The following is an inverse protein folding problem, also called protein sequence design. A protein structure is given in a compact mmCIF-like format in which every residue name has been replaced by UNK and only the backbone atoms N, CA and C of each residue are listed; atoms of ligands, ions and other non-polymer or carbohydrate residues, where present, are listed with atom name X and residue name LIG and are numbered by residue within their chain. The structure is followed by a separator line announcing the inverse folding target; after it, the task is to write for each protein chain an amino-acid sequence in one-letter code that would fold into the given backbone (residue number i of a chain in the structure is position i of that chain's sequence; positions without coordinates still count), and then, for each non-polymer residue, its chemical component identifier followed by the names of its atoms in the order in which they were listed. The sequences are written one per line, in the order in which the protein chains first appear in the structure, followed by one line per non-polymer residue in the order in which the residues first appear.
data_IF_375920928636
#
_entry.id   IF_375920928636
#
_cell.length_a   1.000
_cell.length_b   1.000
_cell.length_c   1.000
_cell.angle_alpha   90.00
_cell.angle_beta   90.00
_cell.angle_gamma   90.00
#
_symmetry.space_group_name_H-M   'P 1'
#
loop_
_entity.id
_entity.type
_entity.pdbx_description
1 polymer ?
#
# COMPACT_ATOMS: atom_id res chain seq x y z
N UNK A 1 -15.43 22.98 5.39
CA UNK A 1 -14.15 22.30 4.95
C UNK A 1 -12.94 21.91 5.99
N UNK A 2 -12.50 21.00 5.90
CA UNK A 2 -11.17 20.72 7.04
C UNK A 2 -10.29 20.18 6.21
N UNK A 3 -8.95 20.74 6.68
CA UNK A 3 -8.27 20.44 6.33
C UNK A 3 -7.14 19.65 6.74
N UNK A 4 -6.54 19.16 6.89
CA UNK A 4 -5.73 17.98 8.00
C UNK A 4 -4.02 17.96 7.20
N UNK A 5 -3.12 18.17 8.45
CA UNK A 5 -1.30 18.80 8.05
C UNK A 5 -1.12 19.70 6.79
N UNK A 6 -1.53 20.35 6.52
CA UNK A 6 -1.53 21.64 5.06
C UNK A 6 -0.48 22.26 5.81
N UNK A 7 0.31 23.27 5.11
CA UNK A 7 1.00 24.64 5.60
C UNK A 7 -0.17 25.46 5.54
N UNK A 8 0.08 26.90 6.38
CA UNK A 8 -0.92 27.87 6.46
C UNK A 8 -1.66 28.63 5.02
N UNK A 9 -0.15 28.58 4.32
CA UNK A 9 -0.84 29.25 3.15
C UNK A 9 -1.44 28.29 2.31
N UNK A 10 -1.86 27.21 2.42
CA UNK A 10 -2.40 25.98 1.38
C UNK A 10 -3.92 26.31 2.28
N UNK A 11 -3.92 26.44 3.29
CA UNK A 11 -5.47 26.71 4.21
C UNK A 11 -6.00 27.90 3.63
N UNK A 12 -4.98 28.92 3.70
CA UNK A 12 -5.67 29.85 3.20
C UNK A 12 -5.88 30.70 1.93
N UNK A 13 -5.35 30.06 1.01
CA UNK A 13 -5.94 29.74 -0.29
C UNK A 13 -7.17 29.55 -0.38
N UNK A 14 -7.56 28.09 0.41
CA UNK A 14 -8.79 27.37 0.21
C UNK A 14 -9.51 28.05 0.70
N UNK A 15 -9.46 29.04 1.76
CA UNK A 15 -10.40 30.58 2.19
C UNK A 15 -10.73 31.15 1.37
N UNK A 16 -9.37 31.71 0.86
CA UNK A 16 -9.76 32.65 -0.14
C UNK A 16 -10.31 32.01 -1.51
N UNK A 17 -10.21 31.07 -2.11
CA UNK A 17 -10.57 30.08 -3.39
C UNK A 17 -12.32 30.26 -2.88
N UNK A 18 -12.41 29.48 -1.82
CA UNK A 18 -14.05 28.63 -2.01
C UNK A 18 -14.87 29.88 -1.13
N UNK A 19 -14.11 31.27 -0.25
CA UNK A 19 -15.32 31.80 0.20
C UNK A 19 -16.30 31.22 1.72
N UNK A 20 -15.59 30.24 1.47
CA UNK A 20 -15.99 29.20 2.79
C UNK A 20 -15.41 28.77 4.28
N UNK A 21 -15.66 28.59 4.99
CA UNK A 21 -14.85 28.49 6.20
C UNK A 21 -13.83 27.08 6.12
N UNK A 22 -13.11 27.34 6.58
CA UNK A 22 -11.89 26.33 6.19
C UNK A 22 -11.43 25.94 7.97
N UNK A 23 -11.52 24.80 8.75
CA UNK A 23 -10.88 24.36 9.90
C UNK A 23 -9.48 23.93 9.35
N UNK A 24 -8.00 24.35 9.91
CA UNK A 24 -7.20 24.16 9.87
C UNK A 24 -6.81 22.81 11.10
N UNK A 25 -6.28 21.69 10.87
CA UNK A 25 -6.13 20.40 11.87
C UNK A 25 -4.78 20.06 11.55
N UNK A 26 -4.17 20.53 12.66
CA UNK A 26 -2.51 20.32 12.55
C UNK A 26 -1.46 18.90 13.06
N UNK A 27 -0.96 18.34 12.98
CA UNK A 27 -0.27 16.95 13.10
C UNK A 27 0.17 17.73 14.41
N UNK A 28 -0.12 16.52 15.15
CA UNK A 28 0.52 16.94 16.97
C UNK A 28 0.38 15.78 17.97
N UNK A 29 1.10 15.40 18.85
CA UNK A 29 0.56 13.99 19.83
C UNK A 29 -0.74 14.19 20.47
N UNK A 30 -1.49 15.42 20.82
CA UNK A 30 -2.53 15.66 21.49
C UNK A 30 -3.47 16.38 21.35
N UNK A 31 -5.19 16.51 21.28
CA UNK A 31 -6.33 16.91 20.86
C UNK A 31 -6.12 18.64 21.57
N UNK A 32 -5.75 19.23 21.06
CA UNK A 32 -5.61 20.80 21.19
C UNK A 32 -6.64 21.71 20.30
N UNK A 33 -7.56 22.23 20.95
CA UNK A 33 -7.81 23.99 20.29
C UNK A 33 -7.03 24.77 20.53
N UNK A 34 -6.69 25.18 19.32
CA UNK A 34 -5.45 26.93 19.32
C UNK A 34 -6.41 27.59 18.76
N UNK A 35 -7.47 27.90 18.21
CA UNK A 35 -8.37 29.15 18.09
C UNK A 35 -9.88 28.11 17.37
N UNK A 36 -10.99 29.57 16.93
CA UNK A 36 -11.62 29.07 16.64
C UNK A 36 -11.60 27.83 15.63
N UNK A 37 -10.76 27.93 14.36
CA UNK A 37 -10.87 27.25 12.85
C UNK A 37 -9.73 26.70 12.87
N UNK A 38 -8.88 26.51 14.06
CA UNK A 38 -7.81 25.76 14.24
C UNK A 38 -7.53 24.80 15.75
N UNK A 39 -6.95 23.49 15.12
CA UNK A 39 -6.66 22.53 16.10
C UNK A 39 -5.46 21.80 15.70
N UNK A 40 -4.93 21.46 16.90
CA UNK A 40 -3.62 20.21 16.79
C UNK A 40 -4.17 18.61 17.18
N UNK A 41 -3.67 17.81 16.40
CA UNK A 41 -4.40 16.22 17.00
C UNK A 41 -3.28 15.73 16.33
N UNK A 42 -3.44 14.03 16.97
CA UNK A 42 -2.67 12.82 16.05
C UNK A 42 -3.40 12.85 15.42
N UNK A 43 -3.20 12.95 13.87
CA UNK A 43 -4.15 12.02 12.63
C UNK A 43 -4.29 11.05 12.19
N UNK A 44 -3.52 10.07 13.58
CA UNK A 44 -3.38 8.45 13.41
C UNK A 44 -4.87 7.82 14.83
N UNK A 45 -4.75 9.12 15.23
CA UNK A 45 -5.72 8.54 16.28
C UNK A 45 -6.76 8.68 16.12
N UNK A 46 -7.75 7.70 15.67
CA UNK A 46 -9.44 7.41 15.67
C UNK A 46 -10.14 8.58 16.45
N UNK A 47 -9.86 8.16 17.52
CA UNK A 47 -10.54 9.00 18.83
C UNK A 47 -10.37 10.65 18.78
N UNK A 48 -9.21 11.03 18.64
CA UNK A 48 -9.29 12.80 18.62
C UNK A 48 -9.42 13.02 17.09
N UNK A 49 -9.81 12.80 16.10
CA UNK A 49 -10.50 12.59 14.99
C UNK A 49 -11.98 12.77 15.20
N UNK A 50 -12.11 11.83 15.66
CA UNK A 50 -13.66 11.74 15.89
C UNK A 50 -14.34 12.99 17.09
N UNK A 51 -13.42 13.19 18.12
CA UNK A 51 -13.60 15.03 18.90
C UNK A 51 -13.80 15.91 18.11
N UNK A 52 -12.57 15.99 17.28
CA UNK A 52 -12.72 16.98 16.46
C UNK A 52 -13.94 17.13 15.40
N UNK A 53 -14.50 16.53 14.71
CA UNK A 53 -15.99 16.24 14.35
C UNK A 53 -17.12 16.22 15.48
N UNK A 54 -16.92 15.82 16.12
CA UNK A 54 -17.83 16.08 17.27
C UNK A 54 -17.92 17.62 17.65
N UNK A 55 -16.55 18.60 18.06
CA UNK A 55 -16.74 19.73 18.49
C UNK A 55 -17.33 20.65 16.61
N UNK A 56 -17.18 20.06 16.27
CA UNK A 56 -17.43 20.79 14.47
C UNK A 56 -19.24 20.60 14.44
N UNK A 57 -19.41 19.51 14.66
CA UNK A 57 -21.00 18.89 15.08
C UNK A 57 -22.02 20.24 15.62
N UNK A 58 -21.36 20.24 17.25
CA UNK A 58 -21.94 20.98 17.93
C UNK A 58 -21.97 22.64 17.98
N UNK A 59 -21.00 23.27 16.93
CA UNK A 59 -20.96 24.43 16.67
C UNK A 59 -21.89 24.45 15.25
N UNK A 60 -22.75 23.70 15.28
CA UNK A 60 -23.61 23.73 14.41
C UNK A 60 -22.53 23.38 11.98
N UNK A 61 -21.39 22.88 12.07
CA UNK A 61 -20.82 22.69 11.11
C UNK A 61 -20.84 20.86 10.60
N UNK A 62 -21.04 20.77 9.86
CA UNK A 62 -20.67 19.10 9.15
C UNK A 62 -20.08 19.32 8.14
N UNK A 63 -18.47 19.13 8.29
CA UNK A 63 -18.07 19.48 6.78
C UNK A 63 -18.37 18.15 5.82
N UNK A 64 -18.42 18.35 4.42
CA UNK A 64 -18.99 17.39 3.54
C UNK A 64 -17.42 17.03 2.89
N UNK A 65 -16.66 18.22 2.69
CA UNK A 65 -15.06 18.02 2.22
C UNK A 65 -13.71 17.97 3.00
N UNK A 66 -13.04 17.31 3.24
CA UNK A 66 -12.03 16.79 4.00
C UNK A 66 -10.79 16.92 2.89
N UNK A 67 -9.51 17.87 2.81
CA UNK A 67 -8.25 17.30 2.54
C UNK A 67 -7.18 17.26 3.31
N UNK A 68 -6.49 15.80 2.77
CA UNK A 68 -5.57 15.50 4.14
C UNK A 68 -4.27 15.73 3.22
N UNK A 69 -3.50 16.29 3.54
CA UNK A 69 -2.12 16.25 3.00
C UNK A 69 -1.40 15.07 3.52
N UNK A 70 -0.84 14.31 2.52
CA UNK A 70 0.03 12.90 2.83
C UNK A 70 1.22 13.05 2.97
N UNK A 71 1.52 12.16 4.27
CA UNK A 71 3.17 12.20 4.51
C UNK A 71 3.54 10.92 4.75
N UNK A 72 4.59 10.24 5.04
CA UNK A 72 4.73 8.92 4.78
C UNK A 72 4.16 7.68 5.50
N UNK A 73 3.44 7.48 6.47
CA UNK A 73 2.32 7.06 7.29
C UNK A 73 0.86 7.76 6.72
N UNK A 74 0.66 8.17 5.75
CA UNK A 74 -0.50 8.58 5.11
C UNK A 74 -1.60 7.81 5.19
N UNK A 75 -1.28 6.52 4.87
CA UNK A 75 -2.64 5.23 4.85
C UNK A 75 -3.45 5.59 6.41
N UNK A 76 -2.52 5.35 7.34
CA UNK A 76 -2.72 5.37 8.64
C UNK A 76 -3.35 6.05 8.85
N UNK A 77 -3.04 7.70 8.43
CA UNK A 77 -3.94 9.15 8.98
C UNK A 77 -5.63 8.69 7.94
N UNK A 78 -5.59 8.00 6.75
CA UNK A 78 -6.75 8.27 5.84
C UNK A 78 -7.47 6.70 6.71
N UNK A 79 -6.78 5.78 6.86
CA UNK A 79 -7.95 4.88 7.97
C UNK A 79 -8.60 5.66 8.58
N UNK A 80 -7.61 6.54 9.60
CA UNK A 80 -7.99 6.86 11.50
C UNK A 80 -9.29 7.85 10.78
N UNK A 81 -8.49 8.73 9.61
CA UNK A 81 -10.51 9.66 9.17
C UNK A 81 -11.01 9.35 8.46
N UNK A 82 -11.27 8.25 7.86
CA UNK A 82 -12.22 7.41 6.97
C UNK A 82 -12.88 6.67 8.19
N UNK A 83 -12.40 6.42 9.20
CA UNK A 83 -13.05 5.63 10.34
C UNK A 83 -14.08 6.11 11.14
N UNK A 84 -12.75 7.76 11.75
CA UNK A 84 -13.86 8.44 12.23
C UNK A 84 -15.26 9.40 11.69
N UNK A 85 -15.30 9.34 9.96
CA UNK A 85 -15.90 9.76 9.71
C UNK A 85 -17.11 9.33 9.41
N UNK A 86 -17.21 7.58 9.70
CA UNK A 86 -18.09 6.73 9.62
C UNK A 86 -19.02 6.66 10.72
N UNK A 87 -17.99 6.91 12.15
CA UNK A 87 -18.52 6.77 13.65
C UNK A 87 -18.95 7.70 13.99
N UNK A 88 -18.94 9.23 13.66
CA UNK A 88 -19.13 10.18 14.09
C UNK A 88 -20.28 10.70 13.67
N UNK A 89 -21.04 10.04 12.80
CA UNK A 89 -22.43 9.90 13.12
C UNK A 89 -23.80 9.80 13.97
N UNK A 90 -24.69 10.53 14.36
CA UNK A 90 -25.62 10.41 15.62
C UNK A 90 -26.92 10.24 15.01
N UNK A 91 -27.31 8.11 15.26
CA UNK A 91 -28.24 8.15 15.07
C UNK A 91 -29.35 7.72 13.15
N UNK A 92 -30.22 7.22 13.29
CA UNK A 92 -31.11 6.51 12.04
C UNK A 92 -31.09 7.64 11.19
N UNK A 93 -30.56 8.82 10.94
CA UNK A 93 -30.77 9.65 9.63
C UNK A 93 -29.12 8.95 9.03
N UNK A 94 -29.56 7.90 7.73
CA UNK A 94 -27.99 7.84 7.12
C UNK A 94 -27.22 8.61 6.86
N UNK A 95 -25.49 7.92 6.73
CA UNK A 95 -24.42 8.86 7.03
C UNK A 95 -24.90 9.89 5.52
N UNK A 96 -24.57 11.66 5.66
CA UNK A 96 -25.13 12.39 4.62
C UNK A 96 -23.70 12.47 3.16
N UNK A 97 -22.65 11.65 3.54
CA UNK A 97 -21.57 11.07 2.50
C UNK A 97 -20.59 12.60 3.04
N UNK A 98 -18.93 11.76 2.69
CA UNK A 98 -18.12 12.87 2.59
C UNK A 98 -17.13 12.55 1.65
N UNK A 99 -16.43 13.93 1.06
CA UNK A 99 -15.30 13.35 0.29
C UNK A 99 -13.83 13.94 1.03
N UNK A 100 -12.95 12.94 0.95
CA UNK A 100 -11.54 13.01 1.44
C UNK A 100 -10.70 13.24 -0.09
N UNK A 101 -9.92 14.43 0.40
CA UNK A 101 -9.33 14.62 -0.95
C UNK A 101 -7.32 14.30 -0.79
N UNK A 102 -6.64 13.33 -0.81
CA UNK A 102 -5.38 13.42 -1.00
C UNK A 102 -4.65 14.21 -2.11
N UNK A 103 -4.20 15.46 -1.94
CA UNK A 103 -3.23 16.21 -3.17
C UNK A 103 -1.87 15.60 -2.84
N UNK A 104 -1.68 14.85 -3.35
CA UNK A 104 0.36 14.13 -3.90
C UNK A 104 1.07 14.86 -5.38
N UNK A 105 2.09 15.39 -4.92
CA UNK A 105 2.89 15.50 -6.14
C UNK A 105 3.47 14.53 -6.95
N UNK A 106 3.52 14.66 -8.51
CA UNK A 106 4.24 14.09 -8.96
C UNK A 106 5.47 14.14 -9.31
N UNK A 107 6.69 13.17 -9.03
CA UNK A 107 5.93 11.54 -9.57
C UNK A 107 5.34 11.17 -8.13
N UNK A 108 4.66 11.08 -8.02
CA UNK A 108 4.11 10.07 -6.62
C UNK A 108 5.11 9.32 -6.13
N UNK A 109 5.54 9.14 -4.63
CA UNK A 109 6.34 8.33 -4.46
C UNK A 109 5.76 6.79 -3.76
N UNK A 110 5.81 5.75 -3.86
CA UNK A 110 4.73 4.40 -3.89
C UNK A 110 3.79 4.29 -2.78
N UNK A 111 4.36 4.71 -1.37
CA UNK A 111 3.27 4.69 -0.37
C UNK A 111 1.90 5.61 -0.84
N UNK A 112 2.47 6.70 -1.34
CA UNK A 112 1.75 7.99 -1.96
C UNK A 112 0.36 7.24 -2.93
N UNK A 113 0.88 6.53 -4.20
CA UNK A 113 0.93 6.24 -5.08
C UNK A 113 -0.38 5.04 -4.54
N UNK A 114 0.17 3.95 -3.67
CA UNK A 114 -0.90 3.15 -3.24
C UNK A 114 -2.08 3.46 -2.51
N UNK A 115 -2.38 4.47 -1.80
CA UNK A 115 -3.57 5.26 -1.21
C UNK A 115 -4.60 5.41 -2.06
N UNK A 116 -4.61 5.31 -3.55
CA UNK A 116 -5.63 4.97 -4.69
C UNK A 116 -6.63 3.50 -4.09
N UNK A 117 -5.67 2.20 -3.68
CA UNK A 117 -6.61 1.19 -3.79
C UNK A 117 -6.65 1.58 -2.21
N UNK A 118 -6.31 1.74 -1.45
CA UNK A 118 -6.97 2.01 -0.27
C UNK A 118 -8.31 3.38 -0.49
N UNK A 119 -8.04 3.98 -1.00
CA UNK A 119 -9.38 5.23 -1.30
C UNK A 119 -10.99 3.93 -1.51
N UNK A 120 -10.17 3.46 -2.86
CA UNK A 120 -11.16 2.95 -3.58
C UNK A 120 -11.90 1.82 -2.92
N UNK A 121 -11.25 1.14 -2.21
CA UNK A 121 -12.26 0.13 -1.74
C UNK A 121 -12.53 0.54 -0.14
N UNK A 122 -12.51 1.36 0.16
CA UNK A 122 -13.17 2.49 1.29
C UNK A 122 -14.53 2.94 0.68
N UNK A 123 -14.54 3.60 -0.53
CA UNK A 123 -15.49 4.01 -1.46
C UNK A 123 -16.39 2.72 -1.60
N UNK A 124 -15.75 1.43 -1.54
CA UNK A 124 -16.38 0.02 -2.05
C UNK A 124 -17.34 -0.14 -0.62
N UNK A 125 -17.04 0.08 0.32
CA UNK A 125 -17.36 -0.87 1.89
C UNK A 125 -18.41 0.44 2.34
N UNK A 126 -18.13 1.94 1.91
CA UNK A 126 -19.13 2.85 2.23
C UNK A 126 -19.18 3.89 1.16
N UNK A 127 -20.14 3.33 -0.01
CA UNK A 127 -20.33 4.63 -0.73
C UNK A 127 -20.93 5.93 -0.86
N UNK A 128 -21.13 6.90 0.34
CA UNK A 128 -21.20 7.55 1.02
C UNK A 128 -19.52 8.26 1.15
N UNK A 129 -18.74 7.65 1.22
CA UNK A 129 -17.48 8.13 1.45
C UNK A 129 -16.62 7.71 0.79
N UNK A 130 -16.25 8.99 -0.39
CA UNK A 130 -15.45 9.01 -1.66
C UNK A 130 -14.23 9.63 -0.92
N UNK A 131 -13.09 8.59 -1.24
CA UNK A 131 -11.60 9.26 -1.11
C UNK A 131 -11.20 9.30 -2.94
N UNK A 132 -10.25 10.13 -2.77
CA UNK A 132 -9.55 10.31 -4.41
C UNK A 132 -8.16 11.26 -4.12
N UNK A 133 -7.11 10.17 -4.54
CA UNK A 133 -6.21 10.79 -4.43
C UNK A 133 -5.88 11.67 -6.12
N UNK A 134 -5.25 12.98 -5.52
CA UNK A 134 -5.42 14.16 -6.29
C UNK A 134 -3.53 14.28 -6.94
N UNK A 135 -3.31 13.78 -7.82
CA UNK A 135 -2.03 14.09 -8.35
C UNK A 135 -1.90 15.32 -9.04
N UNK A 136 -0.62 16.28 -8.59
CA UNK A 136 0.19 17.11 -9.52
C UNK A 136 1.27 17.37 -9.40
N UNK A 137 1.23 18.21 -10.79
CA UNK A 137 2.95 18.62 -11.50
C UNK A 137 3.68 19.73 -10.09
N UNK A 138 3.34 19.86 -9.21
CA UNK A 138 3.61 20.83 -8.12
C UNK A 138 3.44 22.33 -8.30
N UNK A 139 3.14 22.68 -9.15
CA UNK A 139 2.59 24.00 -9.33
C UNK A 139 2.08 24.45 -8.16
N UNK A 140 2.77 25.85 -7.15
CA UNK A 140 1.59 26.11 -6.66
C UNK A 140 0.37 26.98 -6.42
N UNK A 141 -0.36 26.31 -7.40
CA UNK A 141 -1.82 26.60 -8.00
C UNK A 141 -3.02 25.96 -7.59
N UNK A 142 -2.51 24.18 -7.16
CA UNK A 142 -3.25 22.98 -7.33
C UNK A 142 -4.43 23.35 -6.40
N UNK A 143 -5.25 24.51 -5.54
CA UNK A 143 -6.37 24.69 -4.77
C UNK A 143 -7.51 24.32 -6.08
N UNK A 144 -7.33 24.83 -7.11
CA UNK A 144 -8.43 25.14 -8.11
C UNK A 144 -8.70 23.95 -8.77
N UNK A 145 -7.83 23.35 -9.18
CA UNK A 145 -7.73 21.78 -9.17
C UNK A 145 -7.88 20.66 -8.18
N UNK A 146 -7.59 21.08 -6.97
CA UNK A 146 -8.10 20.42 -6.00
C UNK A 146 -9.73 20.11 -5.76
N UNK A 147 -10.22 21.82 -5.53
CA UNK A 147 -11.78 22.33 -5.50
C UNK A 147 -12.53 21.78 -6.94
N UNK A 148 -12.33 20.95 -7.93
CA UNK A 148 -12.64 20.69 -9.05
C UNK A 148 -12.93 19.48 -9.04
N UNK A 149 -12.79 18.41 -8.04
CA UNK A 149 -12.30 17.13 -7.72
C UNK A 149 -13.14 16.97 -6.47
N UNK A 150 -14.02 17.72 -6.12
CA UNK A 150 -14.90 17.78 -4.70
C UNK A 150 -16.07 17.28 -5.23
N UNK A 151 -16.98 17.73 -6.72
CA UNK A 151 -18.08 17.03 -7.29
C UNK A 151 -17.84 16.42 -8.23
N UNK A 152 -16.75 15.50 -8.92
CA UNK A 152 -17.05 15.08 -9.96
C UNK A 152 -17.29 13.26 -9.84
N UNK A 153 -17.09 12.65 -10.53
CA UNK A 153 -16.54 11.46 -10.76
C UNK A 153 -16.01 10.80 -9.69
N UNK A 154 -16.65 9.21 -9.55
CA UNK A 154 -15.88 8.16 -8.69
C UNK A 154 -14.69 7.81 -8.75
N UNK A 155 -13.45 8.44 -9.53
CA UNK A 155 -12.48 7.67 -9.45
C UNK A 155 -11.31 7.90 -8.61
N UNK A 156 -11.00 7.00 -8.03
CA UNK A 156 -10.11 7.13 -6.68
C UNK A 156 -8.59 7.61 -7.33
N UNK A 157 -8.16 7.43 -8.10
CA UNK A 157 -6.54 8.07 -8.75
C UNK A 157 -6.97 9.42 -10.10
N UNK A 158 -6.91 10.21 -10.03
CA UNK A 158 -6.87 11.57 -10.96
C UNK A 158 -5.40 12.44 -11.04
N UNK A 159 -4.95 11.99 -12.30
CA UNK A 159 -3.80 13.14 -12.43
C UNK A 159 -4.11 14.15 -13.60
N UNK A 160 -3.30 15.22 -13.18
CA UNK A 160 -2.76 16.41 -13.19
C UNK A 160 -2.23 17.25 -13.59
N UNK A 161 -1.75 16.62 -15.12
CA UNK A 161 -0.21 17.47 -15.72
C UNK A 161 -0.27 18.40 -16.79
N UNK A 162 -0.15 19.18 -16.84
CA UNK A 162 0.18 20.41 -18.17
C UNK A 162 -1.34 20.60 -18.57
N UNK A 163 -2.02 20.56 -17.48
CA UNK A 163 -3.74 21.62 -17.39
C UNK A 163 -4.41 20.26 -18.04
N UNK A 164 -4.07 19.41 -17.93
CA UNK A 164 -5.14 17.59 -18.61
C UNK A 164 -5.31 17.48 -17.01
N UNK A 165 -6.32 16.24 -16.94
CA UNK A 165 -6.98 15.77 -16.19
C UNK A 165 -6.87 13.77 -16.97
N UNK A 166 -6.31 13.00 -16.12
CA UNK A 166 -6.15 11.63 -16.65
C UNK A 166 -6.35 10.68 -15.73
N UNK A 167 -7.13 10.12 -16.25
CA UNK A 167 -7.30 8.76 -15.20
C UNK A 167 -7.08 7.44 -15.64
N UNK A 168 -6.60 6.38 -15.14
CA UNK A 168 -6.06 4.94 -15.23
C UNK A 168 -7.22 4.13 -15.66
N UNK A 169 -6.74 3.77 -16.70
CA UNK A 169 -7.75 2.38 -17.78
C UNK A 169 -6.94 1.33 -18.15
N UNK A 170 -7.73 0.00 -18.21
CA UNK A 170 -6.79 -1.18 -17.78
C UNK A 170 -7.06 -1.33 -20.02
N UNK A 171 -5.70 -1.86 -20.54
CA UNK A 171 -6.31 -2.52 -21.67
C UNK A 171 -5.45 -3.77 -21.73
N UNK A 172 -5.85 -4.71 -22.63
CA UNK A 172 -5.03 -6.17 -23.23
C UNK A 172 -4.35 -5.73 -23.19
N UNK A 173 -2.82 -6.66 -22.87
CA UNK A 173 -2.01 -6.37 -22.93
C UNK A 173 -1.09 -8.23 -24.42
N UNK A 174 -0.85 -7.86 -25.00
CA UNK A 174 -0.51 -8.98 -26.10
C UNK A 174 0.12 -9.73 -25.40
N UNK A 175 0.23 -11.55 -25.83
CA UNK A 175 1.18 -12.58 -25.63
C UNK A 175 2.20 -12.61 -26.41
N UNK A 176 2.89 -11.46 -26.04
CA UNK A 176 4.23 -11.85 -26.79
C UNK A 176 5.36 -13.07 -26.66
N UNK A 177 5.99 -13.54 -27.34
CA UNK A 177 7.03 -14.65 -26.54
C UNK A 177 8.13 -14.39 -25.68
N UNK A 178 7.38 -14.90 -24.51
CA UNK A 178 7.69 -14.37 -23.12
C UNK A 178 9.25 -15.52 -22.76
N UNK A 179 10.31 -14.90 -22.69
CA UNK A 179 11.20 -15.24 -21.98
C UNK A 179 11.24 -15.11 -20.53
N UNK A 180 11.15 -16.54 -19.54
CA UNK A 180 10.04 -16.48 -18.59
C UNK A 180 11.36 -15.77 -17.43
N UNK A 181 12.75 -15.39 -17.94
CA UNK A 181 13.78 -14.52 -16.89
C UNK A 181 14.44 -15.66 -15.93
N UNK A 182 13.95 -16.89 -16.13
CA UNK A 182 14.71 -18.16 -15.03
C UNK A 182 16.43 -18.59 -15.60
N UNK A 183 16.96 -18.62 -15.08
CA UNK A 183 18.12 -18.84 -15.19
C UNK A 183 18.22 -20.55 -14.70
N UNK A 184 19.08 -21.77 -15.39
CA UNK A 184 19.17 -22.71 -15.09
C UNK A 184 20.13 -23.05 -13.60
N UNK A 185 19.76 -23.46 -13.21
CA UNK A 185 20.77 -23.49 -11.40
C UNK A 185 20.72 -22.09 -10.88
N UNK A 186 19.58 -21.35 -11.15
CA UNK A 186 19.99 -19.72 -10.58
C UNK A 186 19.48 -20.17 -8.90
N UNK A 187 20.05 -18.87 -8.49
CA UNK A 187 19.50 -19.06 -6.94
C UNK A 187 18.35 -18.29 -6.15
N UNK A 188 17.28 -18.47 -6.58
CA UNK A 188 16.36 -17.74 -5.28
C UNK A 188 16.12 -17.87 -4.23
N UNK A 189 15.61 -16.14 -3.98
CA UNK A 189 15.41 -16.50 -2.52
C UNK A 189 13.56 -16.05 -2.49
N UNK A 190 13.23 -16.78 -1.82
CA UNK A 190 11.77 -17.05 -1.84
C UNK A 190 10.84 -16.94 -0.49
N UNK A 191 10.33 -15.91 -0.41
CA UNK A 191 9.71 -15.14 0.80
C UNK A 191 8.31 -16.12 1.05
N UNK A 192 7.67 -15.86 2.39
CA UNK A 192 6.64 -16.98 2.71
C UNK A 192 6.56 -18.51 1.58
N UNK A 193 7.51 -19.10 2.04
CA UNK A 193 8.23 -20.43 1.48
C UNK A 193 7.76 -21.78 2.11
N UNK A 194 6.58 -21.82 3.30
CA UNK A 194 5.59 -22.58 3.69
C UNK A 194 4.23 -22.43 2.70
N UNK A 195 3.82 -21.70 2.24
CA UNK A 195 3.12 -21.18 1.50
C UNK A 195 2.63 -21.44 0.21
N UNK A 196 1.21 -21.63 -0.13
CA UNK A 196 0.81 -22.60 -1.40
C UNK A 196 1.73 -22.33 -2.64
N UNK A 197 1.37 -20.83 -2.97
CA UNK A 197 2.18 -20.40 -4.41
C UNK A 197 3.77 -20.21 -3.97
N UNK A 198 4.79 -19.99 -3.08
CA UNK A 198 5.84 -20.37 -2.81
C UNK A 198 6.35 -21.90 -3.13
N UNK A 199 5.23 -22.99 -3.13
CA UNK A 199 5.31 -24.40 -3.23
C UNK A 199 5.22 -24.77 -4.86
N UNK A 200 3.90 -23.91 -5.12
CA UNK A 200 3.47 -23.92 -6.88
C UNK A 200 5.14 -23.44 -7.21
N UNK A 201 5.63 -22.48 -6.75
CA UNK A 201 6.66 -21.49 -7.92
C UNK A 201 8.18 -22.80 -7.83
N UNK A 202 8.49 -23.54 -6.25
CA UNK A 202 9.47 -24.08 -5.90
C UNK A 202 9.30 -25.95 -6.81
N UNK A 203 8.02 -26.36 -6.92
CA UNK A 203 8.20 -27.51 -8.10
C UNK A 203 8.27 -26.82 -9.41
N UNK A 204 7.93 -25.61 -10.03
CA UNK A 204 7.87 -25.17 -11.12
C UNK A 204 9.18 -25.16 -11.28
N UNK A 205 10.48 -24.41 -10.91
CA UNK A 205 11.58 -23.50 -10.80
C UNK A 205 12.82 -25.28 -10.79
N UNK A 206 12.24 -25.92 -9.50
CA UNK A 206 13.18 -27.16 -9.35
C UNK A 206 13.06 -28.32 -10.59
N UNK A 207 11.84 -28.23 -10.74
CA UNK A 207 11.16 -29.20 -12.14
C UNK A 207 11.81 -28.90 -13.35
N UNK A 208 11.97 -27.66 -13.69
CA UNK A 208 12.29 -26.91 -15.03
C UNK A 208 13.62 -26.52 -15.07
N UNK A 209 14.24 -25.72 -14.24
CA UNK A 209 15.58 -24.88 -14.01
C UNK A 209 17.02 -25.62 -13.13
N UNK A 210 16.20 -26.47 -12.55
CA UNK A 210 17.29 -27.59 -11.51
C UNK A 210 17.64 -25.68 -10.30
N UNK A 211 16.87 -25.20 -10.29
CA UNK A 211 16.96 -24.12 -9.47
C UNK A 211 17.30 -24.57 -7.88
N UNK A 212 18.12 -23.60 -7.07
CA UNK A 212 18.73 -23.67 -6.13
C UNK A 212 17.21 -22.54 -5.25
N UNK A 213 17.12 -23.20 -4.00
CA UNK A 213 15.86 -22.01 -3.21
C UNK A 213 16.00 -21.77 -2.23
N UNK A 214 16.27 -20.61 -1.69
CA UNK A 214 16.07 -20.30 -0.53
C UNK A 214 14.77 -19.94 -0.15
N UNK A 215 14.39 -20.60 0.87
CA UNK A 215 12.56 -20.54 1.46
C UNK A 215 13.16 -19.79 2.37
N UNK A 216 12.22 -18.54 2.77
CA UNK A 216 11.98 -17.82 3.82
C UNK A 216 10.64 -17.91 4.49
N UNK A 217 10.62 -17.93 6.04
CA UNK A 217 9.16 -17.95 6.76
C UNK A 217 9.60 -17.36 7.73
N UNK A 218 8.55 -16.63 8.65
CA UNK A 218 8.52 -16.41 10.16
C UNK A 218 9.01 -17.42 10.92
N UNK A 219 7.97 -18.65 10.64
CA UNK A 219 7.53 -19.81 11.51
C UNK A 219 8.93 -20.62 11.13
N UNK A 220 9.06 -22.00 12.14
CA UNK A 220 10.27 -22.72 11.94
C UNK A 220 9.15 -23.89 10.61
N UNK A 221 10.24 -24.53 10.14
CA UNK A 221 9.84 -25.42 8.92
C UNK A 221 8.90 -26.67 9.30
N UNK A 222 7.98 -26.58 9.52
CA UNK A 222 6.95 -27.55 9.40
C UNK A 222 7.22 -28.89 9.33
N UNK A 223 6.52 -30.21 9.62
CA UNK A 223 6.60 -31.38 9.11
C UNK A 223 6.18 -31.35 7.61
N UNK A 224 5.14 -31.51 7.72
CA UNK A 224 4.85 -31.13 5.69
C UNK A 224 5.86 -30.05 4.90
N UNK A 225 6.56 -29.29 5.30
CA UNK A 225 7.31 -28.51 4.29
C UNK A 225 8.84 -29.03 4.38
N UNK A 226 9.11 -29.92 5.24
CA UNK A 226 10.16 -30.61 5.39
C UNK A 226 10.48 -31.88 4.44
N UNK A 227 9.18 -32.41 4.53
CA UNK A 227 8.74 -33.39 3.36
C UNK A 227 8.57 -32.90 2.27
N UNK A 228 8.05 -31.89 1.86
CA UNK A 228 8.14 -31.07 0.38
C UNK A 228 9.86 -30.58 -0.10
N UNK A 229 10.44 -30.38 0.93
CA UNK A 229 11.57 -30.29 0.54
C UNK A 229 12.71 -30.94 0.55
N UNK A 230 12.43 -32.60 1.18
CA UNK A 230 13.31 -33.62 0.60
C UNK A 230 12.35 -34.03 -0.87
N UNK A 231 11.16 -34.23 -0.88
CA UNK A 231 10.69 -34.09 -2.70
C UNK A 231 11.68 -33.78 -3.59
N UNK A 232 11.72 -31.95 -3.03
CA UNK A 232 12.23 -31.06 -4.12
C UNK A 232 13.96 -31.82 -4.24
N UNK A 233 14.65 -32.03 -3.76
CA UNK A 233 15.98 -32.40 -3.06
C UNK A 233 16.05 -34.31 -4.07
N UNK A 234 15.23 -34.85 -4.29
CA UNK A 234 15.10 -36.19 -4.53
C UNK A 234 14.70 -35.64 -6.35
N UNK A 235 14.30 -34.70 -6.48
CA UNK A 235 14.40 -34.25 -7.78
C UNK A 235 15.27 -33.43 -8.44
N UNK A 236 16.31 -33.16 -7.79
CA UNK A 236 17.28 -32.58 -8.39
C UNK A 236 17.63 -30.85 -7.84
N UNK A 237 16.50 -30.47 -6.86
CA UNK A 237 16.87 -29.40 -6.61
C UNK A 237 17.60 -29.16 -5.66
N UNK A 238 18.32 -28.29 -5.30
CA UNK A 238 18.84 -27.47 -4.18
C UNK A 238 18.01 -26.80 -2.85
N UNK A 239 16.79 -27.13 -2.41
CA UNK A 239 16.00 -26.73 -2.03
C UNK A 239 16.04 -26.07 0.01
N UNK A 240 16.34 -24.75 0.37
CA UNK A 240 16.92 -25.10 1.84
C UNK A 240 15.80 -23.87 2.36
N UNK A 241 15.87 -24.27 3.98
CA UNK A 241 14.84 -23.24 4.55
C UNK A 241 15.70 -22.39 6.00
N UNK A 242 15.37 -20.95 5.61
CA UNK A 242 15.47 -19.95 6.47
C UNK A 242 14.47 -19.78 7.66
N UNK A 243 14.28 -19.61 8.82
CA UNK A 243 13.34 -18.52 9.60
C UNK A 243 14.20 -16.94 9.97
N UNK A 244 13.26 -16.81 9.05
CA UNK A 244 13.25 -14.89 8.91
C UNK A 244 12.16 -13.81 9.13
N UNK A 245 12.01 -13.01 9.74
CA UNK A 245 11.51 -11.89 9.11
C UNK A 245 11.28 -10.98 8.46
N UNK A 246 11.44 -10.87 7.05
CA UNK A 246 11.62 -10.27 6.27
C UNK A 246 10.74 -8.22 6.07
N UNK A 247 9.80 -8.61 7.01
CA UNK A 247 9.41 -6.78 7.44
C UNK A 247 10.09 -5.99 8.38
N UNK A 248 11.31 -7.10 9.07
CA UNK A 248 12.09 -5.79 9.62
C UNK A 248 13.68 -5.90 8.61
N UNK A 249 14.36 -4.89 9.19
CA UNK A 249 15.33 -4.97 8.17
C UNK A 249 16.45 -5.79 8.33
N UNK A 250 16.90 -6.51 9.63
CA UNK A 250 17.55 -7.45 10.33
C UNK A 250 17.30 -8.75 9.51
N UNK A 251 16.25 -9.27 9.11
CA UNK A 251 15.69 -10.62 9.11
C UNK A 251 14.96 -10.47 7.72
N UNK A 252 15.58 -9.48 6.63
CA UNK A 252 15.61 -9.68 5.23
C UNK A 252 17.43 -10.00 4.86
N UNK A 253 18.12 -9.24 5.80
CA UNK A 253 19.36 -9.13 5.57
C UNK A 253 19.90 -10.63 5.80
N UNK A 254 19.50 -11.30 7.42
CA UNK A 254 19.61 -12.26 7.51
C UNK A 254 19.10 -13.66 6.50
N UNK A 255 18.08 -13.31 5.64
CA UNK A 255 17.44 -14.08 4.68
C UNK A 255 18.51 -14.30 3.51
N UNK A 256 18.54 -12.69 3.11
CA UNK A 256 19.54 -12.85 2.09
C UNK A 256 21.38 -13.51 2.43
N UNK A 257 21.74 -12.60 3.43
CA UNK A 257 22.91 -13.84 4.23
C UNK A 257 22.76 -15.07 4.16
N UNK A 258 21.70 -16.00 4.44
CA UNK A 258 21.81 -17.22 4.59
C UNK A 258 21.58 -18.27 2.65
N UNK A 259 20.99 -17.51 1.89
CA UNK A 259 21.14 -17.83 0.68
C UNK A 259 22.76 -17.76 0.07
N UNK A 260 23.44 -16.25 0.22
CA UNK A 260 24.95 -16.42 -0.01
C UNK A 260 25.94 -17.34 1.00
N UNK A 261 25.48 -17.55 1.95
CA UNK A 261 26.38 -18.29 2.51
C UNK A 261 26.14 -19.96 2.01
N UNK A 262 24.77 -20.40 1.72
CA UNK A 262 24.49 -21.63 1.16
C UNK A 262 24.74 -21.90 0.01
N UNK A 263 24.16 -20.63 -1.10
CA UNK A 263 24.98 -20.92 -2.39
C UNK A 263 25.76 -19.81 -3.22
N UNK A 264 26.36 -19.19 -2.30
CA UNK A 264 27.31 -18.13 -2.91
C UNK A 264 26.88 -17.01 -3.53
N UNK A 265 25.45 -16.81 -4.05
CA UNK A 265 25.22 -15.62 -4.69
C UNK A 265 23.32 -15.40 -4.83
N UNK A 266 23.29 -14.74 -4.86
CA UNK A 266 21.38 -14.51 -5.01
C UNK A 266 20.86 -14.14 -6.42
N UNK A 267 20.40 -14.56 -7.59
CA UNK A 267 20.03 -14.60 -8.69
C UNK A 267 18.67 -13.67 -8.73
N UNK A 268 17.91 -14.10 -8.05
CA UNK A 268 16.73 -13.66 -8.27
C UNK A 268 15.94 -13.92 -6.36
N UNK A 269 15.10 -12.77 -6.54
CA UNK A 269 14.07 -12.19 -5.22
C UNK A 269 12.27 -12.86 -5.90
N UNK A 270 11.78 -13.76 -5.24
CA UNK A 270 10.26 -14.20 -5.50
C UNK A 270 9.72 -14.08 -3.69
N UNK A 271 8.71 -12.52 -3.94
CA UNK A 271 8.45 -12.02 -2.61
C UNK A 271 7.39 -12.47 -2.48
N UNK A 272 6.30 -13.66 -2.26
CA UNK A 272 5.45 -14.25 -1.92
C UNK A 272 4.69 -14.11 -0.42
N UNK A 273 5.74 -13.30 0.40
CA UNK A 273 4.85 -13.64 1.62
C UNK A 273 3.82 -12.42 1.88
N UNK A 274 2.59 -12.87 2.62
CA UNK A 274 1.92 -11.85 2.66
C UNK A 274 0.59 -12.19 3.60
N UNK A 275 0.29 -11.29 4.52
CA UNK A 275 -0.79 -11.66 5.64
C UNK A 275 -2.13 -11.27 5.53
N UNK A 276 -3.39 -12.24 5.46
CA UNK A 276 -4.56 -11.59 5.20
C UNK A 276 -5.21 -10.88 6.52
N UNK A 277 -6.07 -10.44 6.28
CA UNK A 277 -6.77 -9.85 8.14
C UNK A 277 -8.45 -9.16 7.20
N UNK A 278 -9.25 -10.27 6.82
CA UNK A 278 -10.12 -9.61 5.92
C UNK A 278 -10.94 -9.31 6.91
N UNK A 279 -11.52 -7.55 7.04
CA UNK A 279 -12.62 -6.99 7.60
C UNK A 279 -12.61 -6.06 7.17
N UNK A 280 -13.89 -4.67 7.59
CA UNK A 280 -14.31 -3.32 6.90
C UNK A 280 -13.52 -2.49 8.11
N UNK A 281 -13.30 -1.39 7.04
CA UNK A 281 -12.02 -0.96 7.76
C UNK A 281 -12.16 -0.28 9.05
N UNK A 282 -13.69 0.63 8.63
CA UNK A 282 -14.01 0.90 10.45
C UNK A 282 -14.05 -0.35 11.22
N UNK A 283 -13.98 -1.34 11.55
CA UNK A 283 -13.71 -2.43 12.26
C UNK A 283 -12.65 -3.36 12.29
N UNK A 284 -11.87 -2.80 12.28
CA UNK A 284 -10.09 -3.40 12.00
C UNK A 284 -9.74 -2.67 13.05
N UNK A 285 -8.52 -2.80 14.05
CA UNK A 285 -7.66 -2.14 14.79
C UNK A 285 -6.12 -1.38 14.01
N UNK A 286 -6.18 -0.76 14.32
CA UNK A 286 -4.56 -0.30 13.28
C UNK A 286 -3.63 -1.16 13.57
N UNK A 287 -3.34 -1.93 14.58
CA UNK A 287 -2.40 -3.50 14.44
C UNK A 287 -2.71 -4.17 13.34
N UNK A 288 -4.29 -4.23 12.62
CA UNK A 288 -4.37 -5.02 11.48
C UNK A 288 -3.85 -4.74 10.28
N UNK A 289 -3.92 -3.11 10.01
CA UNK A 289 -3.41 -2.10 9.26
C UNK A 289 -1.98 -2.62 9.18
N UNK A 290 -0.88 -2.67 10.35
CA UNK A 290 0.29 -2.45 10.25
C UNK A 290 0.81 -3.93 10.04
N UNK A 291 0.26 -5.06 10.74
CA UNK A 291 0.44 -6.22 10.41
C UNK A 291 0.22 -6.63 8.38
N UNK A 292 -0.48 -6.23 8.22
CA UNK A 292 -0.40 -6.24 6.83
C UNK A 292 0.26 -5.87 6.07
N UNK A 293 -0.02 -4.37 5.95
CA UNK A 293 1.57 -3.77 5.49
C UNK A 293 3.16 -4.46 5.70
N UNK A 294 3.03 -4.71 6.98
CA UNK A 294 4.53 -5.01 7.38
C UNK A 294 5.24 -6.23 6.23
N UNK A 295 4.45 -7.14 5.93
CA UNK A 295 4.49 -8.28 5.47
C UNK A 295 5.08 -7.66 3.65
N UNK A 296 4.55 -6.52 3.15
CA UNK A 296 4.40 -6.43 1.39
C UNK A 296 4.96 -5.10 1.45
N UNK A 297 4.65 -4.26 2.46
CA UNK A 297 5.28 -2.94 2.02
C UNK A 297 6.81 -3.11 2.69
N UNK A 298 7.19 -3.02 4.49
CA UNK A 298 8.33 -3.25 5.00
C UNK A 298 9.13 -4.08 4.30
N UNK A 299 8.65 -5.68 4.45
CA UNK A 299 9.01 -7.03 3.70
C UNK A 299 9.98 -6.72 2.03
N UNK A 300 8.99 -5.39 0.45
CA UNK A 300 9.47 -5.32 -0.42
C UNK A 300 10.73 -4.02 -0.09
N UNK A 301 10.45 -3.12 0.54
CA UNK A 301 11.69 -2.23 1.07
C UNK A 301 12.80 -3.17 1.41
N UNK A 302 12.40 -4.49 2.76
CA UNK A 302 14.07 -4.66 3.03
C UNK A 302 14.77 -5.39 2.36
N UNK A 303 13.90 -6.48 1.25
CA UNK A 303 13.95 -7.22 0.62
C UNK A 303 15.12 -6.44 -0.43
N UNK A 304 14.63 -5.82 -1.40
CA UNK A 304 15.58 -4.40 -2.21
C UNK A 304 16.56 -4.58 -1.69
N UNK A 305 16.54 -3.93 -0.25
CA UNK A 305 17.71 -3.21 0.29
C UNK A 305 18.86 -4.65 0.61
N UNK A 306 18.25 -5.64 1.12
CA UNK A 306 19.08 -6.35 1.67
C UNK A 306 19.94 -7.03 0.56
N UNK A 307 19.26 -7.14 -0.99
CA UNK A 307 19.55 -7.90 -2.09
C UNK A 307 20.22 -6.78 -2.95
N UNK A 308 20.65 -5.50 -2.79
CA UNK A 308 21.23 -4.47 -3.29
C UNK A 308 22.28 -4.51 -4.40
N UNK A 309 23.34 -5.55 -3.07
CA UNK A 309 24.52 -6.04 -3.94
C UNK A 309 24.50 -6.70 -4.89
N UNK A 310 24.02 -7.65 -4.65
CA UNK A 310 23.55 -8.66 -5.27
C UNK A 310 23.22 -8.84 -6.65
N UNK A 311 22.65 -7.75 -6.63
CA UNK A 311 22.11 -7.20 -8.26
C UNK A 311 21.24 -8.42 -8.86
N UNK A 312 20.04 -8.88 -8.06
CA UNK A 312 19.68 -9.97 -8.85
C UNK A 312 18.74 -9.48 -10.01
N UNK A 313 18.83 -10.77 -11.09
CA UNK A 313 18.67 -10.63 -12.10
C UNK A 313 16.99 -10.24 -12.52
N UNK A 314 16.37 -11.06 -11.50
CA UNK A 314 14.68 -10.94 -11.13
C UNK A 314 14.59 -10.42 -10.17
N UNK A 315 13.49 -9.67 -10.07
CA UNK A 315 12.78 -9.24 -8.14
C UNK A 315 11.41 -9.08 -9.06
N UNK A 316 10.33 -10.28 -8.24
CA UNK A 316 9.05 -10.38 -8.28
C UNK A 316 8.49 -10.12 -7.63
N UNK A 317 7.26 -9.48 -7.27
CA UNK A 317 6.51 -9.40 -6.37
C UNK A 317 4.91 -9.85 -6.79
N UNK A 318 4.66 -10.23 -5.53
CA UNK A 318 3.53 -11.39 -5.63
C UNK A 318 2.55 -10.50 -5.00
N UNK A 319 1.77 -9.78 -5.89
CA UNK A 319 0.56 -8.40 -5.38
C UNK A 319 -0.59 -9.18 -5.60
N UNK A 320 -1.20 -8.46 -6.13
CA UNK A 320 -2.96 -8.80 -6.18
C UNK A 320 -3.86 -7.61 -6.53
N UNK A 321 -4.91 -8.69 -7.62
CA UNK A 321 -6.02 -7.83 -8.11
C UNK A 321 -6.51 -6.66 -7.30
N UNK A 322 -6.91 -7.21 -5.89
CA UNK A 322 -7.59 -5.91 -4.85
C UNK A 322 -6.64 -4.76 -4.61
N UNK A 323 -5.44 -4.36 -5.26
CA UNK A 323 -4.43 -3.08 -5.60
C UNK A 323 -4.98 -3.00 -6.70
N UNK A 324 -6.14 -3.12 -7.59
CA UNK A 324 -6.48 -2.06 -8.82
C UNK A 324 -7.85 -2.28 -8.92
N UNK A 325 -8.64 -3.11 -8.28
CA UNK A 325 -10.08 -3.94 -8.08
C UNK A 325 -10.47 -3.93 -6.58
N UNK A 326 -11.35 -2.77 -6.16
CA UNK A 326 -11.90 -2.77 -4.74
C UNK A 326 -12.41 -3.95 -4.65
N UNK A 327 -12.03 -4.92 -3.20
CA UNK A 327 -12.52 -5.63 -2.66
C UNK A 327 -12.95 -5.63 -1.37
N UNK A 328 -14.15 -5.19 -1.01
CA UNK A 328 -14.56 -4.94 0.37
C UNK A 328 -14.05 -6.20 1.29
N UNK A 329 -13.78 -5.33 2.77
CA UNK A 329 -12.98 -5.79 3.64
C UNK A 329 -10.97 -5.77 3.77
N UNK A 330 -10.73 -5.39 2.35
CA UNK A 330 -9.49 -5.53 2.36
C UNK A 330 -8.54 -4.27 1.85
N UNK A 331 -9.26 -2.98 2.72
CA UNK A 331 -8.88 -2.07 2.31
C UNK A 331 -7.29 -1.95 2.54
N UNK A 332 -6.64 -2.37 3.71
CA UNK A 332 -5.15 -2.54 3.82
C UNK A 332 -4.26 -3.74 2.94
N UNK A 333 -5.02 -4.64 3.03
CA UNK A 333 -4.55 -5.72 1.56
C UNK A 333 -4.54 -4.87 0.02
N UNK A 334 -5.31 -4.08 -0.34
CA UNK A 334 -5.57 -3.29 -1.81
C UNK A 334 -4.31 -2.37 -1.67
N UNK A 335 -4.23 -1.77 -0.34
CA UNK A 335 -2.90 -0.27 -0.01
C UNK A 335 -1.60 -1.35 -0.23
N UNK A 336 -1.16 -2.16 0.56
CA UNK A 336 0.14 -3.42 0.81
C UNK A 336 0.36 -3.57 -0.33
N UNK A 337 -0.89 -4.16 -1.44
CA UNK A 337 0.06 -4.87 -2.65
C UNK A 337 -0.21 -3.60 -3.81
N UNK A 338 -0.67 -2.45 -3.69
CA UNK A 338 -0.62 -1.30 -4.65
C UNK A 338 0.71 -0.82 -4.47
N UNK A 339 1.25 -0.48 -3.31
CA UNK A 339 2.63 -0.18 -3.08
C UNK A 339 3.20 -0.90 -3.68
N UNK A 340 3.59 -2.30 -4.01
CA UNK A 340 4.33 -3.56 -4.65
C UNK A 340 4.33 -2.84 -6.12
N UNK A 341 2.89 -2.95 -6.93
CA UNK A 341 2.94 -2.15 -7.96
C UNK A 341 3.93 -0.97 -8.23
N UNK A 342 3.69 0.24 -7.61
CA UNK A 342 4.19 1.29 -7.49
C UNK A 342 5.75 1.76 -7.08
N UNK A 343 6.17 0.60 -6.22
CA UNK A 343 7.42 0.00 -5.92
C UNK A 343 7.89 -0.62 -6.90
N UNK A 344 7.59 -1.20 -7.59
CA UNK A 344 7.95 -2.16 -8.89
C UNK A 344 8.51 -1.05 -10.01
N UNK A 345 7.86 -0.46 -10.40
CA UNK A 345 8.09 0.58 -11.34
C UNK A 345 9.07 1.56 -10.56
N UNK A 346 9.44 1.89 -9.62
CA UNK A 346 10.44 2.64 -9.03
C UNK A 346 11.51 2.41 -9.36
N UNK A 347 11.48 1.07 -8.63
CA UNK A 347 12.95 0.06 -8.73
C UNK A 347 13.22 -0.47 -10.30
N UNK A 348 12.66 -0.56 -11.35
CA UNK A 348 12.66 -0.50 -12.52
C UNK A 348 13.59 0.12 -13.25
N UNK A 349 13.06 1.86 -12.43
CA UNK A 349 13.96 2.89 -13.12
C UNK A 349 15.25 2.85 -12.00
N UNK A 350 15.63 2.42 -10.75
CA UNK A 350 16.80 3.00 -10.21
C UNK A 350 17.52 1.50 -10.26
N UNK A 351 17.32 0.50 -10.25
CA UNK A 351 17.99 -1.28 -10.21
C UNK A 351 18.29 -1.77 -11.16
N UNK A 352 19.31 -2.73 -11.23
CA UNK A 352 19.11 -3.35 -12.69
C UNK A 352 18.61 -4.94 -12.43
N UNK A 353 17.94 -5.42 -13.50
CA UNK A 353 17.66 -6.50 -13.44
C UNK A 353 16.10 -6.16 -13.99
N UNK A 354 15.27 -7.11 -13.79
CA UNK A 354 14.06 -7.23 -14.03
C UNK A 354 13.01 -7.14 -12.96
N UNK A 355 12.53 -6.16 -12.36
CA UNK A 355 11.95 -6.32 -11.78
C UNK A 355 9.90 -5.88 -11.85
N UNK A 356 9.08 -7.28 -11.37
CA UNK A 356 8.05 -7.47 -12.27
C UNK A 356 6.82 -7.39 -10.17
N UNK A 357 5.59 -6.48 -10.87
CA UNK A 357 4.75 -6.73 -9.25
C UNK A 357 3.55 -7.71 -10.77
N UNK A 358 3.28 -8.67 -10.07
CA UNK A 358 2.13 -9.47 -10.79
C UNK A 358 0.54 -8.74 -9.67
N UNK A 359 -0.24 -8.39 -10.15
CA UNK A 359 -1.26 -8.55 -9.66
C UNK A 359 -2.04 -9.74 -10.25
N UNK A 360 -2.39 -10.57 -9.18
CA UNK A 360 -2.80 -12.24 -9.02
C UNK A 360 -3.99 -12.17 -8.61
N UNK A 361 -5.05 -12.77 -9.14
CA UNK A 361 -6.45 -13.38 -8.98
C UNK A 361 -6.65 -13.81 -8.08
N UNK A 362 -7.57 -14.66 -7.87
CA UNK A 362 -7.74 -15.56 -6.50
C UNK A 362 -7.43 -16.89 -7.12
N UNK A 363 -6.49 -17.39 -6.71
CA UNK A 363 -5.90 -19.30 -6.81
C UNK A 363 -6.93 -20.12 -6.28
N UNK A 364 -7.32 -21.30 -7.03
CA UNK A 364 -7.81 -21.98 -6.84
C UNK A 364 -7.23 -23.60 -6.13
#
# INVERSE_FOLDING_TARGET
MVVFGAPDRQAERLRTATGRRVVQAERGPEFERLGRDRFRLDLRARDQLGRLLAVLADEGTRPAVHVLHPVHDAATELWALASALVEGQPGTAGFAGATVLLPVRHPAPPQHAALAALAATIGAEVPALRCKVVEHDGAADDVTTLLAETGQDGEPWVRHRAGRRQVRRWAPTGTGPSADGFADEGVYLVTGGAGGLAGLLADHLVGRYRARLMLVGRSPAGPGLRRRMADWRERGGDVRYTRADVSTRAGAQAAAAAARETFGRVDGVLHCAGTLRDGLFFRKEPADLAAVCAAKVDGTVHLDAATAQDAPALFVLFSSLSAVLPNPGQADYAYANAFQLAFAQRRAAERPGRTLAVAWPLWA
#
